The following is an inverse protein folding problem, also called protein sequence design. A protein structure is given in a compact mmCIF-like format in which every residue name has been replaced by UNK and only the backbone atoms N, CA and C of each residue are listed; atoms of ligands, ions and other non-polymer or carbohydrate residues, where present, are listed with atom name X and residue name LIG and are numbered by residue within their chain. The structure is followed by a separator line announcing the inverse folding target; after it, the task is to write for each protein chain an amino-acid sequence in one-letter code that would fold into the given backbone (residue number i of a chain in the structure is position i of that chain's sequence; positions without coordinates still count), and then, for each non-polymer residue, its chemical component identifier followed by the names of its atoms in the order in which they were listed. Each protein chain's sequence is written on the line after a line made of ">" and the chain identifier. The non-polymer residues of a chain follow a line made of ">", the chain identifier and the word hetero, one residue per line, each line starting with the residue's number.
data_IF_167567186075
#
_entry.id   IF_167567186075
#
_cell.length_a   1.000
_cell.length_b   1.000
_cell.length_c   1.000
_cell.angle_alpha   90.00
_cell.angle_beta   90.00
_cell.angle_gamma   90.00
#
_symmetry.space_group_name_H-M   'P 1'
#
loop_
_entity.id
_entity.type
_entity.pdbx_description
1 polymer ?
#
# COMPACT_ATOMS: atom_id res chain seq x y z
N UNK A 1 -8.78 1.41 -6.16
CA UNK A 1 -8.51 2.93 -6.51
C UNK A 1 -9.03 3.04 -5.08
N UNK A 2 -8.39 4.01 -4.39
CA UNK A 2 -8.89 4.83 -3.54
C UNK A 2 -9.31 6.23 -3.75
N UNK A 3 -9.97 7.00 -3.52
CA UNK A 3 -10.26 8.09 -3.64
C UNK A 3 -11.58 8.94 -2.94
N UNK A 4 -11.60 10.40 -2.54
CA UNK A 4 -13.00 11.09 -1.74
C UNK A 4 -14.17 11.13 -2.51
N UNK A 5 -13.98 10.81 -3.85
CA UNK A 5 -14.40 11.10 -5.04
C UNK A 5 -15.78 9.87 -4.88
N UNK A 6 -17.30 10.58 -5.14
CA UNK A 6 -18.16 9.49 -4.90
C UNK A 6 -19.35 9.77 -5.87
N UNK A 7 -20.58 9.02 -6.39
CA UNK A 7 -21.34 9.07 -7.46
C UNK A 7 -21.06 9.59 -8.52
N UNK A 8 -21.10 10.30 -9.45
CA UNK A 8 -21.23 10.38 -10.71
C UNK A 8 -19.64 10.81 -10.74
N UNK A 9 -19.30 11.28 -9.99
CA UNK A 9 -17.24 11.77 -10.20
C UNK A 9 -16.49 10.62 -9.96
N UNK A 10 -17.07 9.70 -9.68
CA UNK A 10 -15.69 8.36 -8.84
C UNK A 10 -16.46 7.82 -10.65
N UNK A 11 -17.79 7.20 -11.04
CA UNK A 11 -17.70 6.83 -12.19
C UNK A 11 -16.79 7.35 -13.39
N UNK A 12 -16.88 8.95 -12.94
CA UNK A 12 -15.89 9.36 -14.29
C UNK A 12 -14.77 9.10 -14.19
N UNK A 13 -13.91 8.93 -13.03
CA UNK A 13 -12.72 8.75 -12.65
C UNK A 13 -12.41 7.08 -13.07
N UNK A 14 -13.71 5.98 -12.43
CA UNK A 14 -12.89 4.53 -13.17
C UNK A 14 -13.29 4.47 -14.39
N UNK A 15 -14.30 4.99 -15.34
CA UNK A 15 -14.75 4.81 -16.77
C UNK A 15 -13.57 5.46 -17.42
N UNK A 16 -12.51 6.75 -17.05
CA UNK A 16 -11.42 7.71 -17.47
C UNK A 16 -10.36 6.31 -17.34
N UNK A 17 -9.90 5.70 -15.82
CA UNK A 17 -8.96 4.75 -15.78
C UNK A 17 -9.34 3.63 -17.21
N UNK A 18 -10.30 3.26 -17.08
CA UNK A 18 -10.70 1.96 -17.77
C UNK A 18 -10.77 2.03 -19.83
N UNK A 19 -11.00 3.13 -19.80
CA UNK A 19 -10.88 3.30 -21.26
C UNK A 19 -9.30 3.80 -21.75
N UNK A 20 -8.23 4.19 -20.72
CA UNK A 20 -6.89 3.77 -20.83
C UNK A 20 -6.26 2.88 -20.33
N UNK A 21 -7.04 1.81 -20.19
CA UNK A 21 -6.04 0.49 -19.94
C UNK A 21 -5.81 -0.44 -18.56
N UNK A 22 -6.74 0.69 -17.37
CA UNK A 22 -6.49 0.21 -16.22
C UNK A 22 -7.66 0.18 -15.44
N UNK A 23 -7.90 -0.98 -15.12
CA UNK A 23 -8.97 -1.34 -14.16
C UNK A 23 -8.64 -1.66 -12.62
N UNK A 24 -9.69 -1.35 -11.88
CA UNK A 24 -9.26 -1.66 -10.34
C UNK A 24 -9.73 -3.06 -10.13
N UNK A 25 -9.17 -3.87 -8.93
CA UNK A 25 -9.37 -4.79 -8.15
C UNK A 25 -11.24 -4.31 -7.44
N UNK A 26 -10.38 -3.22 -6.46
CA UNK A 26 -11.80 -2.42 -6.06
C UNK A 26 -11.80 -1.15 -5.80
N UNK A 27 -13.16 -0.59 -5.58
CA UNK A 27 -13.16 0.98 -5.91
C UNK A 27 -13.49 1.32 -4.25
N UNK A 28 -12.79 1.84 -3.64
CA UNK A 28 -13.36 2.52 -2.56
C UNK A 28 -13.87 1.79 -1.23
N UNK A 29 -13.27 0.41 -1.34
CA UNK A 29 -13.65 -0.91 -1.03
C UNK A 29 -12.11 -1.71 -0.12
N UNK A 30 -12.53 -2.30 0.33
CA UNK A 30 -10.64 -3.33 0.72
C UNK A 30 -11.15 -4.50 -0.10
N UNK A 31 -12.27 -5.09 -0.42
CA UNK A 31 -12.34 -6.18 -1.18
C UNK A 31 -13.77 -5.93 -2.15
N UNK A 32 -14.19 -6.34 -3.33
CA UNK A 32 -15.26 -6.58 -4.26
C UNK A 32 -16.09 -6.43 -3.62
N UNK A 33 -17.19 -5.64 -3.30
CA UNK A 33 -18.85 -6.14 -2.57
C UNK A 33 -18.60 -5.91 -0.99
N UNK A 34 -17.40 -5.35 -0.13
CA UNK A 34 -17.79 -4.61 0.65
C UNK A 34 -18.60 -3.48 1.05
N UNK A 35 -19.57 -4.22 2.18
CA UNK A 35 -20.97 -3.77 2.23
C UNK A 35 -20.03 -2.06 3.25
N UNK A 36 -20.11 -0.83 2.26
CA UNK A 36 -19.80 0.28 2.86
C UNK A 36 -20.87 0.79 3.96
N UNK A 37 -21.86 0.05 4.53
CA UNK A 37 -23.11 0.77 5.58
C UNK A 37 -22.33 1.39 6.98
N UNK A 38 -21.21 1.45 7.03
CA UNK A 38 -20.01 1.87 8.36
C UNK A 38 -20.67 3.12 8.25
N UNK A 39 -21.79 3.51 9.87
CA UNK A 39 -21.40 5.04 10.53
C UNK A 39 -20.49 6.12 10.67
N UNK A 40 -18.92 5.45 10.51
CA UNK A 40 -17.80 6.11 10.44
C UNK A 40 -16.38 5.92 9.65
N UNK A 41 -16.19 6.97 9.09
CA UNK A 41 -15.26 6.41 8.16
C UNK A 41 -14.08 5.61 8.51
N UNK A 42 -14.31 4.67 7.59
CA UNK A 42 -13.12 3.77 7.45
C UNK A 42 -11.79 3.66 6.23
N UNK A 43 -10.49 3.57 7.09
CA UNK A 43 -9.15 3.29 5.83
C UNK A 43 -9.33 1.85 5.79
N UNK A 44 -9.19 2.00 4.08
CA UNK A 44 -8.75 0.79 3.62
C UNK A 44 -7.73 -0.25 3.90
N UNK A 45 -8.39 -1.53 4.26
CA UNK A 45 -7.17 -2.27 4.15
C UNK A 45 -6.56 -2.97 3.59
N UNK A 46 -5.20 -2.38 3.02
CA UNK A 46 -4.26 -2.39 2.15
C UNK A 46 -3.16 -2.41 2.20
N UNK A 47 -2.11 -3.33 1.77
CA UNK A 47 -0.58 -3.20 2.43
C UNK A 47 -0.15 -1.73 2.20
N UNK A 48 -0.08 -0.77 0.85
CA UNK A 48 0.40 0.23 0.74
C UNK A 48 -0.49 0.92 0.03
N UNK A 49 -0.04 2.38 0.57
CA UNK A 49 -0.73 3.91 -0.20
C UNK A 49 -0.32 4.33 -1.34
N UNK A 50 -0.15 4.42 -2.66
CA UNK A 50 0.36 5.60 -3.08
C UNK A 50 -0.63 6.82 -3.30
N UNK A 51 -0.01 7.66 -2.66
CA UNK A 51 -0.65 8.91 -2.94
C UNK A 51 0.17 10.15 -3.23
N UNK A 52 -0.42 11.04 -3.65
CA UNK A 52 0.99 12.50 -3.61
C UNK A 52 0.26 13.73 -2.71
N UNK A 53 -0.67 13.08 -1.84
CA UNK A 53 -0.67 13.94 -0.59
C UNK A 53 -0.28 13.62 0.83
N UNK A 54 0.86 12.16 0.50
CA UNK A 54 1.71 12.11 1.20
C UNK A 54 2.70 12.73 1.61
N UNK A 55 3.41 13.20 3.25
CA UNK A 55 4.35 13.37 3.34
C UNK A 55 5.32 13.07 2.77
N UNK A 56 5.98 14.01 1.94
CA UNK A 56 7.08 13.85 1.32
C UNK A 56 6.78 14.47 -0.32
N UNK A 57 5.48 14.12 -0.72
CA UNK A 57 4.61 14.29 -2.21
C UNK A 57 5.09 12.80 -3.28
N UNK A 58 4.58 13.06 -3.95
CA UNK A 58 4.58 12.15 -4.90
C UNK A 58 5.97 11.74 -5.60
N UNK A 59 6.26 10.86 -5.44
CA UNK A 59 7.81 10.55 -5.47
C UNK A 59 7.78 9.79 -7.17
N UNK A 60 6.81 10.10 -7.76
CA UNK A 60 7.22 9.72 -9.78
C UNK A 60 6.88 8.41 -9.42
N UNK A 61 6.21 7.55 -10.40
CA UNK A 61 6.24 6.55 -11.36
C UNK A 61 7.52 5.38 -11.20
N UNK A 62 8.49 6.11 -11.57
CA UNK A 62 9.71 5.06 -11.74
C UNK A 62 9.96 5.01 -10.27
N UNK A 63 10.01 5.78 -9.03
CA UNK A 63 10.53 5.38 -7.98
C UNK A 63 9.57 4.43 -7.18
N UNK A 64 8.30 4.87 -7.60
CA UNK A 64 7.32 3.82 -6.83
C UNK A 64 7.28 2.49 -7.34
N UNK A 65 7.69 2.06 -8.69
CA UNK A 65 7.87 1.07 -9.38
C UNK A 65 9.23 0.20 -8.93
N UNK A 66 10.40 1.02 -8.54
CA UNK A 66 11.51 0.37 -8.30
C UNK A 66 11.43 -0.06 -6.75
N UNK A 67 10.44 0.35 -5.88
CA UNK A 67 10.14 0.40 -4.63
C UNK A 67 9.60 -1.16 -4.21
N UNK A 68 8.55 -1.01 -5.28
CA UNK A 68 7.61 -2.21 -5.07
C UNK A 68 7.88 -3.52 -5.80
N UNK A 69 9.45 -3.29 -6.71
CA UNK A 69 10.24 -4.45 -7.46
C UNK A 69 11.46 -4.45 -6.71
N UNK A 70 12.24 -4.84 -5.73
CA UNK A 70 13.27 -4.33 -5.73
C UNK A 70 14.75 -5.30 -6.05
N UNK A 71 13.93 -6.55 -7.11
CA UNK A 71 14.65 -7.13 -7.99
C UNK A 71 15.20 -6.51 -9.13
N UNK A 72 14.57 -5.28 -9.11
CA UNK A 72 15.05 -4.51 -10.35
C UNK A 72 16.25 -3.72 -10.52
N UNK A 73 17.16 -3.62 -9.59
CA UNK A 73 18.13 -2.44 -9.31
C UNK A 73 18.84 -2.04 -8.20
N UNK A 74 19.55 -1.02 -7.94
CA UNK A 74 20.13 -0.60 -6.75
C UNK A 74 19.04 0.76 -6.38
N UNK A 75 18.61 0.52 -4.47
CA UNK A 75 17.06 0.65 -4.74
C UNK A 75 17.32 2.08 -3.74
N UNK A 76 16.68 3.15 -3.29
CA UNK A 76 16.75 4.59 -2.57
C UNK A 76 15.12 4.24 -1.74
N UNK A 77 14.62 3.27 -1.42
CA UNK A 77 14.12 3.38 -0.25
C UNK A 77 14.56 3.02 1.01
N UNK A 78 14.72 4.79 1.46
CA UNK A 78 14.80 4.34 3.00
C UNK A 78 13.89 4.13 3.61
N UNK A 79 12.86 3.07 4.25
CA UNK A 79 12.42 2.98 5.14
C UNK A 79 13.31 3.86 6.61
N UNK A 80 12.85 5.57 6.46
CA UNK A 80 13.27 6.53 7.52
C UNK A 80 13.29 5.88 8.59
N UNK A 81 12.14 4.82 9.38
CA UNK A 81 11.73 4.12 10.20
C UNK A 81 10.67 3.03 10.06
N UNK A 82 11.52 2.01 10.08
CA UNK A 82 10.73 1.20 9.93
C UNK A 82 10.36 0.12 11.57
N UNK A 83 10.55 0.62 12.19
CA UNK A 83 10.13 0.53 13.68
C UNK A 83 8.63 0.91 13.50
N UNK A 84 8.30 2.30 12.70
CA UNK A 84 7.09 2.88 12.82
C UNK A 84 5.84 2.40 11.95
N UNK A 85 6.34 0.97 11.24
CA UNK A 85 5.54 0.18 10.52
C UNK A 85 4.96 -1.02 11.09
N UNK A 86 3.55 -1.10 11.26
CA UNK A 86 3.15 -2.23 12.23
C UNK A 86 2.80 -3.33 10.76
N UNK A 87 2.59 -3.30 9.75
CA UNK A 87 2.78 -4.30 9.07
C UNK A 87 4.41 -4.72 8.24
N UNK A 88 5.32 -4.39 9.33
CA UNK A 88 6.54 -4.74 8.72
C UNK A 88 6.89 -5.97 9.41
N UNK A 89 7.03 -6.99 8.63
CA UNK A 89 7.74 -8.18 9.75
C UNK A 89 8.77 -8.48 10.29
N UNK A 90 8.77 -8.47 11.60
CA UNK A 90 9.82 -8.74 12.68
C UNK A 90 10.42 -10.01 12.33
N UNK A 91 11.43 -10.05 11.75
CA UNK A 91 12.16 -11.10 12.46
C UNK A 91 12.65 -11.63 13.63
N UNK A 92 11.66 -12.25 14.16
CA UNK A 92 11.65 -13.04 15.40
C UNK A 92 13.18 -13.46 15.95
N UNK A 93 13.98 -12.79 16.38
CA UNK A 93 15.18 -13.80 16.66
C UNK A 93 15.00 -15.24 17.46
N UNK A 94 15.60 -15.70 16.72
CA UNK A 94 15.32 -17.65 17.06
C UNK A 94 16.46 -17.53 18.63
N UNK A 95 15.24 -17.76 19.32
CA UNK A 95 15.74 -18.41 20.69
C UNK A 95 16.89 -19.43 20.85
N UNK A 96 17.13 -20.06 19.97
CA UNK A 96 18.42 -21.31 19.84
C UNK A 96 19.75 -20.61 19.77
N UNK A 97 19.55 -19.22 18.62
CA UNK A 97 21.06 -18.45 19.10
C UNK A 97 21.95 -18.05 20.19
N UNK A 98 20.88 -18.05 21.12
CA UNK A 98 21.49 -17.87 22.85
C UNK A 98 21.87 -18.99 24.10
N UNK A 99 21.96 -20.38 23.62
CA UNK A 99 22.07 -21.30 24.10
C UNK A 99 22.92 -22.01 22.78
N UNK A 100 24.06 -21.31 22.78
CA UNK A 100 24.98 -22.65 21.96
C UNK A 100 25.72 -23.31 22.58
N UNK A 101 25.66 -24.43 21.72
CA UNK A 101 25.72 -26.05 22.58
C UNK A 101 27.08 -25.67 23.64
N UNK A 102 26.64 -26.45 24.91
CA UNK A 102 27.33 -26.89 25.84
C UNK A 102 28.20 -28.05 25.24
N UNK A 103 29.53 -28.32 25.15
CA UNK A 103 30.44 -29.09 24.53
C UNK A 103 30.31 -29.41 25.91
#
# INVERSE_FOLDING_TARGET
>A
MWTYREGSLLEDAVRFCTENGVTFFAVNESYPGENNESEYPRKLNVDVFIDDRNIGGFLGWESVWQMLHPEGGDFHHQLKNSEAHFNYPHQRKKWWQFFGDSN
#
